data_IF_341781490604
#
_entry.id   IF_341781490604
#
_cell.length_a   1.000
_cell.length_b   1.000
_cell.length_c   1.000
_cell.angle_alpha   90.00
_cell.angle_beta   90.00
_cell.angle_gamma   90.00
#
_symmetry.space_group_name_H-M   'P 1'
#
loop_
_entity.id
_entity.type
_entity.pdbx_description
1 polymer ?
#
# COMPACT_ATOMS: atom_id res chain seq x y z
N UNK A 1 7.27 39.62 -2.49
CA UNK A 1 6.49 38.49 -0.98
C UNK A 1 5.44 37.52 -1.60
N UNK A 2 4.65 38.52 -1.83
CA UNK A 2 3.33 38.16 -2.37
C UNK A 2 3.28 36.78 -3.81
N UNK A 3 4.28 36.87 -4.32
CA UNK A 3 4.55 35.45 -5.44
C UNK A 3 4.96 34.41 -4.57
N UNK A 4 5.58 34.43 -3.43
CA UNK A 4 6.14 32.98 -3.02
C UNK A 4 4.85 32.70 -2.01
N UNK A 5 4.26 33.56 -1.77
CA UNK A 5 3.09 32.88 -0.93
C UNK A 5 1.88 31.69 -1.76
N UNK A 6 1.46 32.24 -2.71
CA UNK A 6 0.53 31.24 -3.87
C UNK A 6 1.33 29.99 -3.95
N UNK A 7 2.54 29.62 -4.48
CA UNK A 7 2.66 28.20 -4.32
C UNK A 7 2.80 27.28 -3.01
N UNK A 8 3.13 28.03 -2.22
CA UNK A 8 3.07 27.75 -0.99
C UNK A 8 1.46 27.22 -0.28
N UNK A 9 0.56 27.70 -0.52
CA UNK A 9 -0.71 27.65 -0.05
C UNK A 9 -1.39 26.57 -1.36
N UNK A 10 -1.25 26.43 -2.56
CA UNK A 10 -1.66 25.17 -3.21
C UNK A 10 -0.72 23.95 -2.66
N UNK A 11 0.45 24.20 -2.34
CA UNK A 11 1.12 22.81 -2.25
C UNK A 11 0.43 22.22 -1.16
N UNK A 12 0.35 23.23 0.26
CA UNK A 12 -0.34 22.90 1.23
C UNK A 12 -1.84 22.52 1.30
N UNK A 13 -2.92 22.91 0.44
CA UNK A 13 -4.18 22.53 -0.04
C UNK A 13 -3.99 21.38 -0.83
N UNK A 14 -3.28 20.93 -1.76
CA UNK A 14 -3.23 19.94 -2.75
C UNK A 14 -3.07 18.55 -1.62
N UNK A 15 -1.89 18.59 -0.33
CA UNK A 15 -1.46 17.87 0.65
C UNK A 15 -2.26 17.68 1.53
N UNK A 16 -3.43 18.75 1.97
CA UNK A 16 -4.26 18.38 3.06
C UNK A 16 -4.92 17.50 2.30
N UNK A 17 -5.45 17.79 0.95
CA UNK A 17 -6.55 16.88 0.26
C UNK A 17 -5.99 15.63 -0.11
N UNK A 18 -4.79 15.19 -0.41
CA UNK A 18 -4.17 14.45 -0.68
C UNK A 18 -4.04 13.66 0.34
N UNK A 19 -3.81 13.98 1.66
CA UNK A 19 -3.96 13.23 2.87
C UNK A 19 -5.27 12.48 3.12
N UNK A 20 -6.24 13.46 3.21
CA UNK A 20 -7.71 12.81 3.82
C UNK A 20 -8.15 11.47 2.71
N UNK A 21 -8.57 12.29 1.82
CA UNK A 21 -8.80 11.38 0.55
C UNK A 21 -7.46 9.92 -0.43
N UNK A 22 -6.45 10.70 0.25
CA UNK A 22 -5.21 9.59 -0.95
C UNK A 22 -5.61 8.67 -0.16
N UNK A 23 -4.92 7.91 1.38
CA UNK A 23 -5.82 6.85 2.13
C UNK A 23 -6.52 5.98 1.36
N UNK A 24 -7.96 6.83 1.70
CA UNK A 24 -9.16 5.72 0.94
C UNK A 24 -8.95 5.32 -0.01
N UNK A 25 -9.01 6.10 -1.20
CA UNK A 25 -8.47 5.84 -2.41
C UNK A 25 -7.41 4.80 -3.19
N UNK A 26 -6.19 4.62 -2.21
CA UNK A 26 -4.97 4.30 -2.79
C UNK A 26 -4.45 2.66 -1.97
N UNK A 27 -5.08 2.60 -0.64
CA UNK A 27 -4.99 1.29 0.01
C UNK A 27 -5.71 0.26 -0.55
N UNK A 28 -5.12 -0.91 -1.13
CA UNK A 28 -5.45 -1.72 -1.93
C UNK A 28 -5.70 -1.68 -3.37
N UNK A 29 -4.61 -0.42 -4.01
CA UNK A 29 -4.39 -0.46 -5.23
C UNK A 29 -3.04 0.24 -5.56
N UNK A 30 -1.87 0.91 -4.41
CA UNK A 30 -1.18 1.82 -4.18
C UNK A 30 -0.21 1.47 -2.98
N UNK A 31 0.77 1.01 -2.69
CA UNK A 31 1.86 1.65 -1.90
C UNK A 31 1.75 3.07 -1.17
N UNK A 32 0.43 3.63 -0.29
CA UNK A 32 0.83 5.04 -0.05
C UNK A 32 1.93 5.55 0.58
N UNK A 33 2.05 4.62 1.82
CA UNK A 33 2.86 4.94 2.97
C UNK A 33 4.35 4.94 1.92
N UNK A 34 4.81 3.56 1.04
CA UNK A 34 5.95 3.75 0.18
C UNK A 34 6.25 4.88 -0.76
N UNK A 35 5.62 5.51 -1.22
CA UNK A 35 5.50 6.47 -1.97
C UNK A 35 5.00 7.90 -1.62
N UNK A 36 4.93 7.95 -0.20
CA UNK A 36 5.17 9.34 0.25
C UNK A 36 6.88 9.10 1.25
N UNK A 37 6.69 8.35 1.61
CA UNK A 37 8.43 8.24 2.50
C UNK A 37 9.25 8.06 1.23
N UNK A 38 9.13 7.18 0.04
CA UNK A 38 9.98 7.55 -1.11
C UNK A 38 10.08 9.12 -2.02
N UNK A 39 9.03 9.50 -2.24
CA UNK A 39 8.76 10.82 -2.51
C UNK A 39 8.91 11.75 -1.75
N UNK A 40 8.92 11.77 -0.20
CA UNK A 40 9.48 12.78 0.87
C UNK A 40 11.35 12.38 0.66
N UNK A 41 11.31 11.03 0.22
CA UNK A 41 13.58 11.26 0.59
C UNK A 41 13.54 11.78 -1.21
N UNK A 42 13.35 11.42 -1.84
CA UNK A 42 14.39 11.43 -3.58
C UNK A 42 13.42 13.08 -3.83
N UNK A 43 12.48 13.06 -3.36
CA UNK A 43 11.38 14.68 -3.92
C UNK A 43 12.17 16.00 -3.60
N UNK A 44 11.83 16.04 -1.97
CA UNK A 44 12.20 17.26 -1.50
C UNK A 44 13.58 17.22 -0.66
N UNK A 45 13.90 16.70 -0.24
CA UNK A 45 15.73 16.68 -0.51
C UNK A 45 16.34 17.53 -1.98
N UNK A 46 16.07 16.95 -2.55
CA UNK A 46 16.92 18.14 -4.07
C UNK A 46 15.80 19.45 -4.09
N UNK A 47 14.64 19.29 -3.77
CA UNK A 47 13.72 20.47 -4.20
C UNK A 47 14.40 21.91 -3.35
N UNK A 48 14.90 21.33 -1.77
CA UNK A 48 15.37 21.84 -1.20
C UNK A 48 16.32 22.46 -1.19
N UNK A 49 17.13 21.45 -1.45
CA UNK A 49 18.44 21.92 -2.16
C UNK A 49 18.66 23.17 -3.10
N UNK A 50 18.01 22.66 -4.22
CA UNK A 50 18.07 23.44 -5.51
C UNK A 50 17.38 24.55 -4.51
N UNK A 51 16.49 24.52 -3.97
CA UNK A 51 16.24 26.50 -4.06
C UNK A 51 16.83 27.17 -2.67
N UNK A 52 17.90 26.05 -1.88
CA UNK A 52 18.84 27.21 -1.19
C UNK A 52 19.90 27.45 -2.18
N UNK A 53 20.32 26.66 -3.05
CA UNK A 53 21.49 27.05 -4.32
C UNK A 53 20.71 28.49 -5.25
N UNK A 54 19.35 28.36 -5.16
CA UNK A 54 18.43 28.82 -5.79
C UNK A 54 18.82 30.66 -4.90
N UNK A 55 18.37 30.94 -4.02
CA UNK A 55 18.57 32.06 -2.95
C UNK A 55 19.55 32.34 -3.20
N UNK A 56 20.50 31.69 -2.54
CA UNK A 56 22.04 32.32 -2.59
C UNK A 56 22.77 32.72 -3.79
N UNK A 57 22.41 32.20 -5.10
CA UNK A 57 22.44 32.85 -6.34
C UNK A 57 21.54 34.43 -6.76
N UNK A 58 21.96 35.04 -6.25
CA UNK A 58 20.93 36.81 -6.53
C UNK A 58 20.53 36.65 -7.89
N UNK A 59 21.84 36.68 -8.51
CA UNK A 59 21.86 37.12 -10.07
C UNK A 59 20.86 36.69 -11.01
N UNK A 60 20.23 35.33 -10.63
CA UNK A 60 19.70 34.82 -11.48
C UNK A 60 17.84 34.71 -11.72
N UNK A 61 17.29 35.90 -10.75
CA UNK A 61 16.41 36.99 -10.89
C UNK A 61 15.39 35.52 -11.16
N UNK A 62 15.19 34.28 -10.34
CA UNK A 62 14.36 33.20 -10.28
C UNK A 62 13.71 33.38 -9.16
N UNK A 63 12.99 34.54 -8.70
CA UNK A 63 12.18 34.65 -7.54
C UNK A 63 10.91 33.60 -7.08
N UNK A 64 10.63 32.52 -8.11
CA UNK A 64 9.27 31.89 -7.90
C UNK A 64 9.65 30.31 -7.97
N UNK A 65 10.80 30.17 -8.30
CA UNK A 65 11.26 28.43 -8.32
C UNK A 65 11.28 28.50 -7.04
N UNK A 66 12.02 29.03 -5.85
CA UNK A 66 12.23 28.72 -4.34
C UNK A 66 10.95 28.56 -3.42
N UNK A 67 10.02 29.54 -3.95
CA UNK A 67 8.73 28.66 -3.28
C UNK A 67 7.89 27.99 -3.94
N UNK A 68 7.72 27.16 -5.14
CA UNK A 68 7.74 26.30 -5.86
C UNK A 68 8.66 24.69 -4.68
N UNK A 69 9.53 24.83 -4.99
CA UNK A 69 10.81 24.16 -3.98
C UNK A 69 10.34 23.84 -2.44
N UNK A 70 9.58 25.01 -1.90
CA UNK A 70 8.96 25.13 -0.64
C UNK A 70 7.38 24.29 -0.40
N UNK A 71 6.77 24.08 -1.45
CA UNK A 71 5.24 24.51 -1.55
C UNK A 71 5.55 22.69 -2.02
N UNK A 72 6.24 21.96 -2.87
CA UNK A 72 6.80 20.73 -2.86
C UNK A 72 6.86 19.91 -1.91
N UNK A 73 8.18 20.38 -1.02
CA UNK A 73 8.07 20.64 0.44
C UNK A 73 7.13 19.96 1.78
N UNK A 74 6.24 20.95 1.36
CA UNK A 74 5.34 21.01 2.34
C UNK A 74 4.04 19.92 2.05
N UNK A 75 3.85 20.00 0.93
CA UNK A 75 2.90 18.72 0.05
C UNK A 75 3.52 17.06 0.47
N UNK A 76 5.00 17.01 0.53
CA UNK A 76 5.48 15.81 0.79
C UNK A 76 5.58 15.81 2.60
N UNK A 77 5.99 16.45 3.63
CA UNK A 77 5.64 16.74 4.63
C UNK A 77 4.43 16.19 5.00
N UNK A 78 3.57 16.76 4.61
CA UNK A 78 1.91 16.79 4.77
C UNK A 78 1.65 14.76 4.21
N UNK A 79 2.00 14.76 3.16
CA UNK A 79 2.05 13.43 2.74
C UNK A 79 2.55 12.11 4.16
N UNK A 80 3.70 12.69 4.92
CA UNK A 80 3.86 11.52 5.49
C UNK A 80 2.60 11.94 6.79
N UNK A 81 2.13 12.27 7.26
CA UNK A 81 0.91 12.44 7.95
C UNK A 81 0.15 11.62 7.38
N UNK A 82 -0.59 11.28 6.44
CA UNK A 82 -0.97 10.43 5.82
C UNK A 82 -0.66 9.04 5.88
N UNK A 83 0.84 8.55 5.91
CA UNK A 83 1.55 7.39 5.72
C UNK A 83 0.67 6.31 7.06
N UNK A 84 0.70 7.03 8.72
CA UNK A 84 0.52 6.80 9.65
C UNK A 84 -0.97 5.62 9.40
N UNK A 85 -2.36 6.60 9.07
CA UNK A 85 -3.66 6.41 9.11
C UNK A 85 -3.56 5.14 7.69
N UNK A 86 -2.75 5.17 6.45
CA UNK A 86 -2.74 4.12 5.71
C UNK A 86 -1.80 2.67 5.65
N UNK A 87 -0.92 2.91 6.84
CA UNK A 87 -0.28 1.69 7.30
C UNK A 87 -1.47 1.02 8.25
N UNK A 88 -2.33 1.40 9.05
CA UNK A 88 -3.57 1.11 10.20
C UNK A 88 -4.22 0.54 9.33
N UNK A 89 -4.61 0.92 8.24
CA UNK A 89 -5.77 0.48 7.33
C UNK A 89 -5.23 -0.61 6.04
N UNK A 90 -3.95 -0.45 5.88
CA UNK A 90 -3.37 -1.76 5.72
C UNK A 90 -3.35 -3.06 6.20
N UNK A 91 -2.72 -2.52 7.21
CA UNK A 91 -2.68 -3.69 8.68
C UNK A 91 -4.07 -4.43 8.71
N UNK A 92 -4.93 -3.54 8.44
CA UNK A 92 -5.85 -4.44 8.67
C UNK A 92 -7.26 -4.69 7.96
N UNK A 93 -6.86 -4.67 6.39
CA UNK A 93 -6.98 -5.52 5.76
C UNK A 93 -5.66 -6.75 5.44
N UNK A 94 -5.02 -6.71 5.82
CA UNK A 94 -4.27 -7.63 5.65
C UNK A 94 -4.48 -8.52 6.59
N UNK A 95 -5.18 -8.54 7.93
CA UNK A 95 -5.59 -8.90 9.18
C UNK A 95 -7.19 -9.51 8.21
N UNK A 96 -8.07 -8.67 8.39
CA UNK A 96 -9.02 -9.37 7.08
C UNK A 96 -8.74 -10.56 6.17
N UNK A 97 -8.21 -10.27 5.35
CA UNK A 97 -7.51 -11.22 4.89
C UNK A 97 -7.08 -12.55 5.06
N UNK A 98 -6.12 -12.64 5.96
CA UNK A 98 -5.60 -13.60 6.66
C UNK A 98 -6.34 -14.76 7.33
N UNK A 99 -7.50 -13.71 8.10
CA UNK A 99 -8.88 -14.28 8.74
C UNK A 99 -10.09 -14.70 7.97
N UNK A 100 -9.78 -14.28 7.02
CA UNK A 100 -10.21 -14.89 5.49
C UNK A 100 -10.27 -16.65 5.23
N UNK A 101 -8.88 -16.54 4.74
CA UNK A 101 -7.97 -17.62 4.71
C UNK A 101 -8.10 -18.64 5.29
N UNK A 102 -8.01 -18.13 6.78
CA UNK A 102 -7.85 -19.08 8.20
C UNK A 102 -8.93 -19.73 8.17
N UNK A 103 -10.27 -19.29 7.95
CA UNK A 103 -11.33 -19.84 7.83
C UNK A 103 -11.82 -20.55 6.86
N UNK A 104 -11.24 -20.65 5.38
CA UNK A 104 -11.61 -21.57 4.28
C UNK A 104 -10.44 -22.63 4.48
N UNK A 105 -9.19 -22.86 5.26
CA UNK A 105 -8.38 -24.13 5.03
C UNK A 105 -9.35 -25.04 5.74
N UNK A 106 -10.36 -24.87 7.10
CA UNK A 106 -10.68 -26.33 7.48
C UNK A 106 -11.81 -26.81 6.04
N UNK A 107 -12.63 -25.65 5.47
CA UNK A 107 -13.27 -26.30 4.42
C UNK A 107 -13.08 -26.44 3.27
N UNK A 108 -11.73 -26.27 2.47
CA UNK A 108 -10.64 -27.04 1.54
C UNK A 108 -10.70 -28.48 2.04
N UNK A 109 -10.23 -28.68 3.48
CA UNK A 109 -9.48 -29.89 3.51
C UNK A 109 -11.18 -30.81 3.94
N UNK A 110 -12.31 -30.38 4.33
CA UNK A 110 -13.48 -31.18 4.48
C UNK A 110 -13.68 -31.09 2.73
N UNK A 111 -13.77 -30.74 1.75
CA UNK A 111 -13.94 -30.53 0.47
C UNK A 111 -12.67 -31.72 -0.39
N UNK A 112 -11.67 -32.08 0.48
CA UNK A 112 -10.82 -33.48 -0.04
C UNK A 112 -10.85 -34.11 0.94
N UNK A 113 -11.54 -34.01 1.67
CA UNK A 113 -11.95 -35.55 2.45
C UNK A 113 -12.91 -36.24 1.45
N UNK A 114 -13.81 -35.62 0.87
CA UNK A 114 -15.30 -35.93 -0.16
C UNK A 114 -14.56 -35.94 -1.11
N UNK A 115 -13.63 -35.23 -2.16
CA UNK A 115 -13.85 -35.61 -3.29
C UNK A 115 -12.24 -36.05 -3.92
N UNK A 116 -11.77 -36.46 -3.05
CA UNK A 116 -9.96 -37.55 -3.14
C UNK A 116 -9.29 -36.10 -3.31
N UNK A 117 -9.44 -34.86 -3.50
CA UNK A 117 -8.10 -34.03 -3.79
C UNK A 117 -9.38 -32.35 -3.32
N UNK A 118 -8.39 -31.36 -3.27
CA UNK A 118 -8.34 -29.80 -3.40
C UNK A 118 -8.82 -29.46 -5.11
N UNK A 119 -9.92 -28.20 -4.41
CA UNK A 119 -10.82 -27.83 -5.39
C UNK A 119 -10.02 -27.32 -6.81
N UNK A 120 -9.70 -27.13 -8.09
CA UNK A 120 -9.60 -26.14 -9.01
C UNK A 120 -9.42 -25.31 -8.93
N UNK A 121 -10.57 -24.72 -8.26
CA UNK A 121 -11.12 -23.43 -7.73
C UNK A 121 -11.70 -22.86 -6.83
N UNK A 122 -11.40 -21.26 -5.82
CA UNK A 122 -11.91 -21.45 -4.20
C UNK A 122 -13.73 -21.45 -4.74
N UNK A 123 -13.85 -20.91 -5.92
CA UNK A 123 -15.27 -20.61 -5.69
C UNK A 123 -16.24 -22.08 -5.61
N UNK A 124 -15.38 -23.18 -5.69
CA UNK A 124 -16.02 -24.19 -5.41
C UNK A 124 -16.48 -24.68 -3.82
N UNK A 125 -16.44 -23.91 -2.87
CA UNK A 125 -15.78 -24.09 -1.55
C UNK A 125 -16.30 -22.41 -1.04
N UNK A 126 -16.24 -21.51 -1.50
CA UNK A 126 -16.68 -20.28 -1.42
C UNK A 126 -18.70 -20.10 -0.81
N UNK A 127 -18.97 -20.08 0.17
CA UNK A 127 -20.65 -19.42 0.20
C UNK A 127 -21.14 -18.38 -0.69
N UNK A 128 -22.72 -18.21 -0.83
CA UNK A 128 -22.84 -17.56 -1.78
C UNK A 128 -22.82 -16.00 -1.00
N UNK A 129 -22.68 -16.05 0.07
CA UNK A 129 -22.72 -14.92 1.15
C UNK A 129 -21.24 -14.80 1.51
N UNK A 130 -20.31 -15.47 1.07
CA UNK A 130 -19.13 -14.81 1.41
C UNK A 130 -18.53 -13.86 0.71
N UNK A 131 -18.21 -12.39 1.58
CA UNK A 131 -17.99 -11.39 0.88
C UNK A 131 -16.18 -11.26 0.93
N UNK A 132 -16.33 -11.30 -0.14
CA UNK A 132 -13.98 -11.50 -0.39
C UNK A 132 -13.73 -9.97 0.40
N UNK A 133 -12.27 -10.18 1.19
CA UNK A 133 -12.24 -9.08 1.97
C UNK A 133 -11.32 -8.06 0.17
N UNK A 134 -11.13 -6.75 1.19
CA UNK A 134 -10.42 -6.21 -0.35
C UNK A 134 -9.25 -6.69 -0.79
N UNK A 135 -8.55 -7.03 -0.55
CA UNK A 135 -6.94 -7.73 -1.22
C UNK A 135 -7.30 -8.88 -1.78
N UNK A 136 -8.52 -9.66 -1.42
CA UNK A 136 -8.68 -11.32 -2.39
C UNK A 136 -9.87 -10.77 -3.77
N UNK A 137 -10.21 -9.45 -3.54
CA UNK A 137 -11.39 -9.41 -4.56
C UNK A 137 -10.82 -9.42 -6.26
N UNK A 138 -9.56 -9.07 -6.48
CA UNK A 138 -9.05 -8.74 -7.61
C UNK A 138 -7.54 -9.18 -7.87
N UNK A 139 -7.60 -10.76 -6.84
CA UNK A 139 -6.17 -11.14 -7.01
C UNK A 139 -6.54 -12.60 -6.99
N UNK A 140 -5.85 -13.42 -7.86
CA UNK A 140 -5.89 -15.09 -7.37
C UNK A 140 -5.09 -15.17 -6.41
N UNK A 141 -5.93 -15.51 -5.68
CA UNK A 141 -5.04 -15.64 -4.02
C UNK A 141 -5.16 -17.19 -3.49
N UNK A 142 -5.60 -18.66 -4.47
CA UNK A 142 -5.63 -19.44 -3.98
C UNK A 142 -4.80 -19.81 -5.62
N UNK A 143 -3.92 -21.06 -4.82
CA UNK A 143 -3.15 -21.78 -5.78
C UNK A 143 -3.16 -22.54 -5.35
N UNK A 144 -3.86 -24.05 -6.25
CA UNK A 144 -3.44 -25.50 -6.02
C UNK A 144 -2.23 -25.95 -7.19
N UNK A 145 -1.52 -27.23 -6.36
CA UNK A 145 -0.33 -28.07 -6.71
C UNK A 145 -0.59 -29.22 -6.16
N UNK A 146 -0.89 -29.95 -7.30
CA UNK A 146 -1.31 -31.78 -7.20
C UNK A 146 -2.08 -31.59 -5.83
N UNK A 147 -1.54 -32.72 -4.49
CA UNK A 147 -2.68 -32.44 -3.38
C UNK A 147 -1.60 -31.67 -1.79
N UNK A 148 -1.40 -30.57 -2.83
CA UNK A 148 -1.37 -28.85 -1.71
C UNK A 148 -1.98 -28.04 -2.01
N UNK A 149 -2.16 -26.79 -1.49
CA UNK A 149 -2.43 -25.57 -1.78
C UNK A 149 -1.74 -24.60 -1.20
N UNK A 150 -1.89 -23.42 -1.82
CA UNK A 150 -1.28 -22.19 -1.08
C UNK A 150 -2.03 -20.89 -0.91
N UNK A 151 -2.52 -20.33 -0.37
CA UNK A 151 -3.13 -18.89 -0.23
C UNK A 151 -1.98 -17.62 0.08
N UNK A 152 -2.18 -16.94 -1.01
CA UNK A 152 -1.52 -15.73 -1.08
C UNK A 152 -2.07 -14.43 -1.35
N UNK A 153 -1.62 -13.11 -1.17
CA UNK A 153 -1.81 -11.67 -1.78
C UNK A 153 -1.03 -10.71 -1.36
N UNK A 154 -1.26 -10.22 -2.62
CA UNK A 154 -0.29 -8.84 -2.52
C UNK A 154 -1.29 -7.52 -1.76
N UNK A 155 -0.62 -6.64 -1.17
CA UNK A 155 -0.91 -5.72 -0.32
C UNK A 155 -1.33 -4.25 -1.10
N UNK A 156 -0.57 -4.21 -2.27
CA UNK A 156 -1.14 -3.35 -3.27
C UNK A 156 0.00 -3.78 -4.60
N UNK A 157 -1.71 -4.09 -5.41
CA UNK A 157 -1.54 -5.01 -6.69
C UNK A 157 -1.27 -4.77 -7.64
N UNK A 158 -1.24 -3.16 -7.87
CA UNK A 158 -0.88 -2.36 -8.69
C UNK A 158 0.57 -1.84 -9.29
N UNK A 159 1.47 -2.17 -7.92
CA UNK A 159 2.99 -1.83 -7.74
C UNK A 159 3.69 -2.48 -7.20
N UNK A 160 3.85 -3.72 -7.95
CA UNK A 160 4.80 -4.95 -7.06
C UNK A 160 5.91 -5.10 -6.76
N UNK A 161 6.60 -3.78 -7.14
CA UNK A 161 8.03 -3.55 -6.26
C UNK A 161 8.14 -3.06 -4.79
N UNK A 162 6.69 -2.53 -4.52
CA UNK A 162 6.87 -1.93 -2.91
C UNK A 162 5.85 -2.67 -2.26
N UNK A 163 5.27 -3.50 -2.94
CA UNK A 163 4.23 -4.51 -2.09
C UNK A 163 4.63 -5.76 -1.21
N UNK A 164 4.04 -5.80 0.35
CA UNK A 164 4.12 -7.07 0.93
C UNK A 164 3.47 -7.89 0.31
N UNK A 165 4.03 -9.42 0.38
CA UNK A 165 3.54 -11.02 -0.07
C UNK A 165 3.16 -11.37 1.53
N UNK A 166 1.87 -11.74 1.43
CA UNK A 166 1.65 -12.57 2.55
C UNK A 166 0.97 -14.27 1.54
N UNK A 167 1.92 -15.43 2.58
CA UNK A 167 1.90 -16.59 1.55
C UNK A 167 1.38 -17.68 3.01
N UNK A 168 0.64 -18.30 2.55
CA UNK A 168 0.22 -19.54 3.43
C UNK A 168 0.37 -20.66 2.66
N UNK A 169 1.37 -21.70 2.85
CA UNK A 169 1.55 -22.58 2.41
C UNK A 169 0.99 -24.23 2.91
N UNK A 170 0.14 -25.24 2.67
CA UNK A 170 -0.28 -25.83 3.50
C UNK A 170 0.74 -26.84 3.62
N UNK A 171 1.60 -27.34 2.93
CA UNK A 171 2.60 -27.97 3.08
C UNK A 171 3.87 -28.26 4.27
N UNK A 172 3.85 -26.82 4.68
CA UNK A 172 4.49 -26.02 6.08
C UNK A 172 3.50 -25.90 6.92
N UNK A 173 2.19 -25.63 6.86
CA UNK A 173 1.43 -24.99 7.84
C UNK A 173 1.71 -23.64 8.47
N UNK A 174 2.33 -22.25 7.77
CA UNK A 174 3.02 -21.32 7.97
C UNK A 174 2.13 -20.51 6.88
N UNK A 175 2.61 -18.91 7.73
CA UNK A 175 2.67 -17.90 6.97
C UNK A 175 3.99 -17.41 6.47
N UNK A 176 3.82 -16.89 5.70
CA UNK A 176 5.10 -16.04 4.81
C UNK A 176 5.16 -14.72 4.71
N UNK A 177 5.58 -13.71 5.04
CA UNK A 177 5.54 -12.37 5.02
C UNK A 177 6.82 -11.77 4.32
N UNK A 178 6.82 -11.67 3.02
CA UNK A 178 8.01 -11.00 2.43
C UNK A 178 8.12 -9.64 2.72
N UNK A 179 6.95 -8.83 3.45
CA UNK A 179 7.77 -7.48 4.40
C UNK A 179 6.68 -7.79 5.79
N UNK A 180 7.33 -8.15 6.45
CA UNK A 180 6.79 -7.99 8.33
C UNK A 180 7.38 -6.42 7.79
N UNK A 181 6.65 -5.85 8.29
CA UNK A 181 7.06 -4.19 8.59
C UNK A 181 6.68 -4.42 9.94
N UNK A 182 7.70 -5.33 10.61
CA UNK A 182 7.83 -5.13 12.26
C UNK A 182 6.14 -5.34 12.67
N UNK A 183 5.73 -6.31 12.97
CA UNK A 183 4.55 -6.52 13.23
C UNK A 183 5.13 -8.38 14.33
N UNK A 184 6.60 -8.13 14.88
CA UNK A 184 6.93 -8.90 15.93
C UNK A 184 5.59 -9.25 17.02
N UNK A 185 5.38 -10.71 17.15
CA UNK A 185 4.65 -11.15 17.97
C UNK A 185 2.90 -11.48 18.50
#
# INVERSE_FOLDING_TARGET
>A
MKRIVIPVKIGLAAGVASVLFGPMLTVGRIPFGDIALLGAYFVVVPSVILSLILLALPRLNLCLLPGIGFGVAIFFLVLLIGAGPADALKRRHCREAKVFCESLIPRLEEYRSHHGGYPKQVTEVLRPDDALPMYLRKQKFYHQTNDTFSLSWVDSPGVPYCSGVAAYHHSSTNWDFCADWGGTQ
#
